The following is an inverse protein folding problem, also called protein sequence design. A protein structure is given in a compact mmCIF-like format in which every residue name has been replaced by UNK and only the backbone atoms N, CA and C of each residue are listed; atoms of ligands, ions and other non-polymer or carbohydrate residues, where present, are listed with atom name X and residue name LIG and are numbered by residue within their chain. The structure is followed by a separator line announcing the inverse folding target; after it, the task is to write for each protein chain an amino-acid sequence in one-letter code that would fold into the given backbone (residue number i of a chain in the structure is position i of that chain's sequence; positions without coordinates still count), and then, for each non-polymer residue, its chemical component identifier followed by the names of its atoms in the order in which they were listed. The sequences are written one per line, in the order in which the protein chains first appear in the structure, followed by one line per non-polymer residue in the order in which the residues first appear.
data_IF_568945235289
#
_entry.id   IF_568945235289
#
_cell.length_a   1.000
_cell.length_b   1.000
_cell.length_c   1.000
_cell.angle_alpha   90.00
_cell.angle_beta   90.00
_cell.angle_gamma   90.00
#
_symmetry.space_group_name_H-M   'P 1'
#
loop_
_entity.id
_entity.type
_entity.pdbx_description
1 polymer ?
#
# COMPACT_ATOMS: atom_id res chain seq x y z
N UNK A 1 1.11 -14.16 5.71
CA UNK A 1 1.79 -13.08 4.99
C UNK A 1 2.94 -13.03 5.63
N UNK A 2 4.47 -12.92 5.17
CA UNK A 2 5.91 -13.02 6.12
C UNK A 2 5.81 -11.02 6.49
N UNK A 3 6.70 -11.35 7.50
CA UNK A 3 7.09 -10.02 8.30
C UNK A 3 7.66 -9.40 8.06
N UNK A 4 8.84 -9.63 7.44
CA UNK A 4 10.31 -8.88 6.83
C UNK A 4 9.95 -7.83 5.91
N UNK A 5 9.10 -7.86 4.97
CA UNK A 5 8.55 -6.54 4.24
C UNK A 5 7.76 -5.74 5.02
N UNK A 6 7.29 -5.83 6.00
CA UNK A 6 6.49 -5.25 6.73
C UNK A 6 7.42 -4.18 7.66
N UNK A 7 8.42 -4.35 7.61
CA UNK A 7 9.23 -3.84 9.22
C UNK A 7 10.23 -2.55 7.94
N UNK A 8 10.16 -3.19 6.78
CA UNK A 8 11.15 -2.08 5.42
C UNK A 8 9.92 -0.60 5.33
N UNK A 9 8.47 -0.94 5.56
CA UNK A 9 7.45 0.09 4.93
C UNK A 9 6.85 0.94 6.29
N UNK A 10 7.04 1.89 5.86
CA UNK A 10 6.98 3.48 6.63
C UNK A 10 5.33 3.50 6.41
N UNK A 11 4.80 3.26 7.16
CA UNK A 11 3.27 3.69 7.60
C UNK A 11 2.48 4.94 7.83
N UNK A 12 1.43 5.32 7.84
CA UNK A 12 1.56 6.93 8.15
C UNK A 12 -0.17 6.14 8.40
N UNK A 13 -0.82 7.85 8.79
CA UNK A 13 -2.50 6.95 9.51
C UNK A 13 -3.42 7.35 7.83
N UNK A 14 -3.76 6.25 7.99
CA UNK A 14 -4.40 5.79 6.92
C UNK A 14 -3.64 4.85 5.80
N UNK A 15 -2.77 4.54 6.34
CA UNK A 15 -2.18 3.52 5.18
C UNK A 15 -1.92 2.51 4.99
N UNK A 16 -2.86 1.60 6.45
CA UNK A 16 -3.69 0.15 6.07
C UNK A 16 -4.02 0.15 4.83
N UNK A 17 -4.95 0.48 4.17
CA UNK A 17 -6.06 0.81 3.18
C UNK A 17 -5.06 0.58 2.35
N UNK A 18 -3.45 1.06 1.68
CA UNK A 18 -2.30 1.21 0.98
C UNK A 18 -1.29 -0.26 1.17
N UNK A 19 -1.93 -0.87 2.32
CA UNK A 19 -0.85 -1.98 2.06
C UNK A 19 -0.24 -2.60 1.03
N UNK A 20 -1.05 -3.28 0.76
CA UNK A 20 -0.79 -4.15 -0.83
C UNK A 20 0.29 -3.34 -1.83
N UNK A 21 -0.24 -1.90 -1.84
CA UNK A 21 0.43 -1.55 -2.64
C UNK A 21 2.06 -1.04 -2.09
N UNK A 22 2.11 -0.52 -1.28
CA UNK A 22 3.34 -0.08 0.32
C UNK A 22 4.13 -1.69 -0.47
N UNK A 23 3.47 -2.89 -0.16
CA UNK A 23 4.17 -4.14 -0.04
C UNK A 23 5.14 -4.14 -1.36
N UNK A 24 4.15 -3.64 -2.48
CA UNK A 24 4.52 -4.13 -3.59
C UNK A 24 6.06 -2.97 -4.26
N UNK A 25 5.50 -1.93 -3.61
CA UNK A 25 6.87 -0.81 -3.50
C UNK A 25 8.27 -1.45 -2.82
N UNK A 26 7.81 -2.09 -1.97
CA UNK A 26 9.06 -2.30 -1.19
C UNK A 26 9.52 -4.21 -1.97
N UNK A 27 8.68 -4.22 -3.17
CA UNK A 27 8.98 -5.75 -4.06
C UNK A 27 8.49 -7.28 -3.47
N UNK A 28 7.85 -7.08 -2.51
CA UNK A 28 6.43 -8.39 -2.22
C UNK A 28 5.79 -8.56 -3.51
N UNK A 29 5.71 -9.98 -3.14
CA UNK A 29 4.53 -10.76 -4.61
C UNK A 29 3.64 -10.36 -4.12
N UNK A 30 2.46 -10.46 -4.54
CA UNK A 30 1.43 -9.94 -4.18
C UNK A 30 0.25 -10.54 -4.78
N UNK A 31 -0.66 -12.06 -4.42
CA UNK A 31 -1.71 -12.14 -5.16
C UNK A 31 -3.49 -12.40 -4.99
N UNK A 32 -3.99 -11.89 -5.51
CA UNK A 32 -5.29 -12.53 -5.46
C UNK A 32 -6.12 -13.63 -5.58
N UNK A 33 -7.12 -14.06 -4.23
CA UNK A 33 -7.36 -15.46 -4.18
C UNK A 33 -9.05 -15.17 -4.43
N UNK A 34 -9.96 -15.74 -4.99
CA UNK A 34 -10.98 -15.42 -5.01
C UNK A 34 -11.29 -16.42 -3.53
N UNK A 35 -12.47 -15.99 -2.88
CA UNK A 35 -13.22 -15.98 -1.49
C UNK A 35 -14.70 -15.67 -2.34
N UNK A 36 -15.12 -16.88 -1.88
CA UNK A 36 -16.91 -16.92 -1.38
C UNK A 36 -17.73 -15.61 -0.57
N UNK A 37 -18.58 -14.90 -1.01
CA UNK A 37 -18.93 -13.95 -0.35
C UNK A 37 -20.49 -14.39 -0.28
N UNK A 38 -20.34 -14.03 0.86
CA UNK A 38 -21.88 -14.59 1.77
C UNK A 38 -22.37 -13.30 1.69
N UNK A 39 -23.99 -13.52 2.18
CA UNK A 39 -24.72 -11.95 1.72
C UNK A 39 -24.81 -11.95 3.33
N UNK A 40 -25.03 -10.36 3.84
CA UNK A 40 -25.32 -9.86 5.25
C UNK A 40 -26.55 -10.42 5.09
N UNK A 41 -27.28 -11.30 6.23
CA UNK A 41 -28.39 -11.33 6.46
C UNK A 41 -29.57 -10.31 7.28
N UNK A 42 -28.60 -9.89 8.51
CA UNK A 42 -29.73 -8.80 8.80
C UNK A 42 -28.38 -7.57 9.40
N UNK A 43 -29.11 -6.29 9.86
CA UNK A 43 -28.29 -4.96 9.74
C UNK A 43 -28.31 -4.09 8.32
N UNK A 44 -27.87 -2.92 9.10
CA UNK A 44 -27.53 -1.54 8.63
C UNK A 44 -25.69 -1.47 8.18
N UNK A 45 -25.72 -1.69 6.74
CA UNK A 45 -24.03 -1.08 6.54
C UNK A 45 -23.28 0.19 7.06
N UNK A 46 -22.70 0.37 8.34
CA UNK A 46 -22.19 1.62 9.40
C UNK A 46 -21.34 2.30 8.01
N UNK A 47 -20.88 1.94 6.90
CA UNK A 47 -19.95 2.53 5.56
C UNK A 47 -20.51 3.88 5.36
N UNK A 48 -20.44 4.64 5.99
CA UNK A 48 -20.52 6.39 5.71
C UNK A 48 -20.03 6.50 5.03
N UNK A 49 -19.88 6.68 3.38
CA UNK A 49 -19.07 7.07 2.18
C UNK A 49 -18.87 8.12 2.40
N UNK A 50 -20.05 8.87 2.59
CA UNK A 50 -19.43 10.71 2.42
C UNK A 50 -18.50 11.27 3.57
N UNK A 51 -17.92 10.87 4.42
CA UNK A 51 -17.00 10.98 5.28
C UNK A 51 -15.89 10.43 5.53
N UNK A 52 -15.67 9.55 4.64
CA UNK A 52 -14.38 8.68 4.29
C UNK A 52 -14.45 9.38 3.21
N UNK A 53 -14.71 9.94 1.76
CA UNK A 53 -14.19 9.81 0.85
C UNK A 53 -13.26 10.90 0.71
N UNK A 54 -13.37 11.94 0.99
CA UNK A 54 -12.30 13.17 1.52
C UNK A 54 -11.02 12.51 1.92
N UNK A 55 -10.72 11.76 2.90
CA UNK A 55 -9.86 11.22 3.79
C UNK A 55 -9.12 10.37 2.78
N UNK A 56 -9.83 9.44 1.80
CA UNK A 56 -9.60 8.41 1.59
C UNK A 56 -8.49 8.98 0.17
N UNK A 57 -9.90 9.70 -0.55
CA UNK A 57 -9.04 11.01 -1.95
C UNK A 57 -7.66 10.94 -1.38
N UNK A 58 -7.38 12.36 -0.62
CA UNK A 58 -5.85 12.62 -0.62
C UNK A 58 -5.11 11.76 -0.17
N UNK A 59 -5.22 10.32 0.26
CA UNK A 59 -4.24 9.32 0.90
C UNK A 59 -4.07 8.18 -0.68
N UNK A 60 -4.98 8.51 -1.07
CA UNK A 60 -4.52 8.30 -2.28
C UNK A 60 -3.73 8.85 -3.28
N UNK A 61 -4.15 9.66 -3.74
CA UNK A 61 -3.31 11.20 -4.11
C UNK A 61 -1.82 10.92 -3.82
N UNK A 62 -1.48 10.74 -2.56
CA UNK A 62 -0.34 10.63 -2.20
C UNK A 62 0.39 9.58 -1.99
N UNK A 63 0.00 8.41 -1.93
CA UNK A 63 0.73 6.89 -2.76
C UNK A 63 0.53 7.02 -3.99
N UNK A 64 -0.30 7.49 -5.12
CA UNK A 64 -0.16 7.54 -6.11
C UNK A 64 0.99 8.59 -6.53
N UNK A 65 1.25 9.38 -6.21
CA UNK A 65 2.33 10.68 -6.32
C UNK A 65 3.52 9.52 -5.43
N UNK A 66 3.71 9.33 -4.82
CA UNK A 66 5.17 8.76 -4.03
C UNK A 66 5.36 7.52 -4.93
N UNK A 67 4.73 6.94 -5.06
CA UNK A 67 4.79 5.57 -6.24
C UNK A 67 5.16 5.79 -7.57
N UNK A 68 5.09 7.51 -8.10
CA UNK A 68 5.59 7.44 -9.12
C UNK A 68 7.19 7.86 -8.76
N UNK A 69 7.64 8.35 -8.15
CA UNK A 69 8.68 9.07 -7.80
C UNK A 69 9.77 8.48 -6.76
N UNK A 70 9.04 7.11 -6.67
CA UNK A 70 10.17 6.04 -5.91
C UNK A 70 10.92 5.48 -6.98
N UNK A 71 12.30 6.18 -6.97
CA UNK A 71 13.57 5.87 -8.27
C UNK A 71 14.10 4.57 -7.24
N UNK A 72 14.24 3.71 -7.82
CA UNK A 72 15.52 2.18 -7.66
C UNK A 72 17.08 3.10 -7.99
N UNK A 73 17.40 3.32 -7.55
CA UNK A 73 19.10 3.68 -7.63
C UNK A 73 19.56 2.83 -6.88
N UNK A 74 20.32 2.41 -8.13
CA UNK A 74 21.48 1.08 -8.00
C UNK A 74 22.49 2.12 -7.57
N UNK A 75 23.15 1.94 -6.22
CA UNK A 75 24.34 3.15 -6.05
C UNK A 75 25.79 1.85 -6.12
N UNK A 76 26.18 2.23 -7.38
CA UNK A 76 27.46 1.36 -7.77
C UNK A 76 29.06 2.07 -7.32
N UNK A 77 29.06 1.55 -6.39
CA UNK A 77 30.75 2.34 -5.64
C UNK A 77 31.51 1.90 -6.88
N UNK A 78 32.14 3.13 -7.57
CA UNK A 78 33.53 3.36 -8.59
C UNK A 78 34.36 3.48 -8.00
N UNK A 79 34.81 2.08 -8.20
CA UNK A 79 36.05 1.60 -7.45
C UNK A 79 37.25 2.37 -8.44
N UNK A 80 37.70 3.95 -7.84
CA UNK A 80 38.65 4.64 -8.35
C UNK A 80 39.88 3.89 -7.93
N UNK A 81 40.67 2.81 -8.72
CA UNK A 81 41.96 2.74 -8.23
C UNK A 81 42.52 2.91 -9.85
N UNK A 82 43.08 3.66 -10.21
CA UNK A 82 43.91 3.57 -11.62
C UNK A 82 44.98 4.67 -10.83
#
# INVERSE_FOLDING_TARGET
MRAEPLRRIKLFRGGHRFLPTLLALEGARIVELTVAHRPRAHGRSSYGIRRRLGAVWLDLLGVFWLSRRIDRYEVKELNRRA
#
